data_IF_790994369331
#
_entry.id   IF_790994369331
#
_cell.length_a   1.000
_cell.length_b   1.000
_cell.length_c   1.000
_cell.angle_alpha   90.00
_cell.angle_beta   90.00
_cell.angle_gamma   90.00
#
_symmetry.space_group_name_H-M   'P 1'
#
loop_
_entity.id
_entity.type
_entity.pdbx_description
1 polymer ?
#
# COMPACT_ATOMS: atom_id res chain seq x y z
N UNK A 1 12.69 -6.04 2.27
CA UNK A 1 11.88 -4.60 1.28
C UNK A 1 13.37 -4.24 0.52
N UNK A 2 13.31 -4.59 -0.52
CA UNK A 2 14.49 -4.10 -1.87
C UNK A 2 14.50 -2.78 -2.12
N UNK A 3 13.39 -1.93 -2.36
CA UNK A 3 12.50 -0.50 -2.94
C UNK A 3 13.37 0.06 -1.11
N UNK A 4 12.80 -0.42 -0.46
CA UNK A 4 12.72 0.82 0.88
C UNK A 4 13.96 1.14 1.32
N UNK A 5 15.30 -0.17 0.99
CA UNK A 5 16.72 0.03 1.90
C UNK A 5 17.36 0.71 0.32
N UNK A 6 17.08 0.59 -0.86
CA UNK A 6 17.68 1.91 -2.06
C UNK A 6 17.17 2.81 -1.64
N UNK A 7 15.89 3.19 -1.24
CA UNK A 7 15.24 4.69 -1.24
C UNK A 7 16.43 5.55 0.15
N UNK A 8 16.71 4.43 1.02
CA UNK A 8 17.06 4.86 2.13
C UNK A 8 18.87 4.81 2.33
N UNK A 9 19.16 4.45 1.22
CA UNK A 9 20.50 4.60 0.84
C UNK A 9 20.75 5.88 -0.10
N UNK A 10 20.03 6.28 -0.94
CA UNK A 10 20.34 7.37 -2.17
C UNK A 10 19.46 8.46 -1.88
N UNK A 11 20.74 9.40 -1.92
CA UNK A 11 20.26 10.61 -2.01
C UNK A 11 19.40 11.07 -3.28
N UNK A 12 18.41 11.65 -2.61
CA UNK A 12 16.83 12.18 -3.15
C UNK A 12 16.40 10.78 -4.29
N UNK A 13 16.57 9.58 -3.75
CA UNK A 13 16.03 8.29 -3.98
C UNK A 13 14.29 8.81 -3.41
N UNK A 14 13.82 8.07 -4.93
CA UNK A 14 11.98 8.04 -4.55
C UNK A 14 12.33 6.68 -4.81
N UNK A 15 10.77 6.08 -4.36
CA UNK A 15 10.62 4.96 -4.80
C UNK A 15 8.77 4.69 -4.66
N UNK A 16 8.58 3.64 -4.83
CA UNK A 16 6.90 3.15 -4.42
C UNK A 16 6.91 1.55 -3.81
N UNK A 17 6.34 1.17 -2.52
CA UNK A 17 6.15 0.16 -1.60
C UNK A 17 4.87 -0.66 -0.80
N UNK A 18 4.54 -1.21 -0.52
CA UNK A 18 3.56 -1.10 0.60
C UNK A 18 4.09 -0.70 1.56
N UNK A 19 2.79 -0.12 2.62
CA UNK A 19 2.74 0.71 3.46
C UNK A 19 3.36 0.39 4.98
N UNK A 20 2.86 -1.34 5.01
CA UNK A 20 3.64 -2.16 5.78
C UNK A 20 5.03 -2.30 5.82
N UNK A 21 5.65 -2.15 4.88
CA UNK A 21 7.41 -2.32 4.89
C UNK A 21 8.44 -0.45 5.67
N UNK A 22 7.37 0.13 5.75
CA UNK A 22 7.97 1.48 6.14
C UNK A 22 8.59 1.33 7.22
N UNK A 23 9.88 2.22 6.99
CA UNK A 23 10.76 2.01 7.90
C UNK A 23 11.37 3.01 8.24
N UNK A 24 12.33 3.93 9.79
CA UNK A 24 12.53 4.79 10.43
C UNK A 24 13.72 5.38 8.91
N UNK A 25 14.11 5.07 7.65
CA UNK A 25 14.92 5.23 6.83
C UNK A 25 14.09 6.15 5.98
N UNK A 26 12.69 6.16 5.75
CA UNK A 26 11.68 6.40 4.30
C UNK A 26 10.99 7.22 5.20
N UNK A 27 10.46 8.16 4.07
CA UNK A 27 9.19 8.67 4.35
C UNK A 27 8.50 8.77 3.55
N UNK A 28 6.73 8.17 3.77
CA UNK A 28 5.61 7.77 2.89
C UNK A 28 5.16 9.59 2.77
N UNK A 29 5.21 10.24 1.73
CA UNK A 29 4.65 11.09 0.40
C UNK A 29 3.09 11.24 1.26
N UNK A 30 2.43 12.06 1.51
CA UNK A 30 1.15 11.96 1.04
C UNK A 30 0.69 12.79 -0.29
N UNK A 31 -0.10 12.08 -0.82
CA UNK A 31 -0.70 11.68 -2.29
C UNK A 31 -1.81 13.29 -2.19
N UNK A 32 -2.40 13.67 -3.23
CA UNK A 32 -3.68 14.28 -3.63
C UNK A 32 -4.04 13.55 -5.07
N UNK A 33 -4.99 12.97 -5.29
CA UNK A 33 -5.65 12.53 -6.64
C UNK A 33 -6.10 14.06 -7.63
N UNK A 34 -6.23 15.22 -7.19
CA UNK A 34 -6.46 16.30 -8.45
C UNK A 34 -4.99 17.33 -7.90
N UNK A 35 -4.90 18.06 -9.03
CA UNK A 35 -3.98 19.00 -8.36
C UNK A 35 -5.03 20.43 -7.83
N UNK A 36 -4.44 21.04 -6.64
CA UNK A 36 -5.26 22.11 -5.79
C UNK A 36 -5.94 21.32 -4.90
N UNK A 37 -5.88 20.04 -4.85
CA UNK A 37 -6.75 19.31 -4.15
C UNK A 37 -5.44 18.57 -2.97
N UNK A 38 -6.25 18.90 -1.31
CA UNK A 38 -5.44 18.49 -0.20
C UNK A 38 -4.82 17.21 -0.18
N UNK A 39 -3.78 17.32 -0.05
CA UNK A 39 -3.03 16.16 0.36
C UNK A 39 -3.42 15.08 1.42
N UNK A 40 -3.32 13.99 1.29
CA UNK A 40 -3.84 13.63 1.95
C UNK A 40 -2.60 12.09 2.49
N UNK A 41 -2.31 11.76 3.93
CA UNK A 41 -1.36 11.12 4.08
C UNK A 41 -1.63 9.89 4.25
N UNK A 42 -0.82 8.49 3.89
CA UNK A 42 -0.82 7.02 3.94
C UNK A 42 -1.20 6.68 5.78
N UNK A 43 -2.10 6.70 6.02
CA UNK A 43 -2.55 6.23 7.25
C UNK A 43 -3.78 5.08 6.96
N UNK A 44 -3.69 3.84 8.58
CA UNK A 44 -4.28 2.87 8.06
C UNK A 44 -5.86 3.26 7.47
N UNK A 45 -6.34 4.17 8.58
CA UNK A 45 -7.91 5.19 8.62
C UNK A 45 -7.86 5.89 6.61
N UNK A 46 -7.03 6.35 6.83
CA UNK A 46 -7.02 6.88 5.24
C UNK A 46 -7.33 6.23 4.08
N UNK A 47 -6.32 4.68 4.52
CA UNK A 47 -6.48 3.79 3.49
C UNK A 47 -7.87 2.86 3.70
N UNK A 48 -8.52 2.86 4.77
CA UNK A 48 -9.56 1.90 4.32
C UNK A 48 -10.65 2.56 4.39
N UNK A 49 -10.83 4.17 4.39
CA UNK A 49 -11.82 5.33 4.25
C UNK A 49 -11.68 5.75 2.87
N UNK A 50 -10.72 5.09 2.14
CA UNK A 50 -10.26 5.25 0.69
C UNK A 50 -9.93 6.59 0.38
N UNK A 51 -9.92 7.11 1.14
CA UNK A 51 -9.12 8.60 1.36
C UNK A 51 -7.99 8.93 0.85
N UNK A 52 -6.71 7.80 1.15
CA UNK A 52 -5.30 7.76 0.25
C UNK A 52 -5.32 7.33 -1.12
N UNK A 53 -5.18 8.32 -2.20
CA UNK A 53 -5.35 7.84 -3.37
C UNK A 53 -4.47 6.90 -4.02
N UNK A 54 -3.43 6.40 -3.03
CA UNK A 54 -2.75 5.31 -3.90
C UNK A 54 -2.86 3.93 -3.13
N UNK A 55 -4.22 3.58 -2.39
CA UNK A 55 -4.35 2.44 -1.98
C UNK A 55 -5.42 1.31 -3.14
N UNK A 56 -5.10 0.19 -2.25
CA UNK A 56 -6.04 -0.62 -3.37
C UNK A 56 -6.40 -2.07 -2.58
N UNK A 57 -7.47 -2.60 -2.97
CA UNK A 57 -7.80 -3.90 -1.92
C UNK A 57 -6.83 -4.79 -2.75
N UNK A 58 -6.71 -5.74 -1.52
CA UNK A 58 -5.42 -7.20 -1.61
C UNK A 58 -6.88 -8.41 -1.80
N UNK A 59 -6.78 -8.73 -3.37
CA UNK A 59 -7.74 -9.34 -3.98
C UNK A 59 -6.64 -11.43 -3.18
N UNK A 60 -7.74 -11.64 -2.89
CA UNK A 60 -7.41 -12.93 -2.58
C UNK A 60 -7.70 -13.98 -3.76
N UNK A 61 -6.53 -15.14 -4.40
CA UNK A 61 -7.29 -15.84 -5.28
C UNK A 61 -6.81 -17.45 -5.08
N UNK A 62 -8.01 -18.03 -4.71
CA UNK A 62 -7.89 -19.82 -4.29
C UNK A 62 -7.96 -20.26 -5.53
N UNK A 63 -7.73 -20.93 -5.24
CA UNK A 63 -7.72 -22.52 -6.75
C UNK A 63 -8.63 -23.18 -5.91
N UNK A 64 -10.19 -23.32 -6.58
CA UNK A 64 -11.64 -23.99 -5.64
C UNK A 64 -11.67 -24.46 -6.79
N UNK A 65 -11.50 -25.78 -6.51
CA UNK A 65 -12.47 -26.59 -7.04
C UNK A 65 -13.68 -26.47 -8.11
N UNK A 66 -13.91 -26.56 -8.98
CA UNK A 66 -15.14 -25.90 -9.66
C UNK A 66 -16.57 -26.61 -8.73
N UNK A 67 -16.59 -27.88 -8.68
CA UNK A 67 -17.69 -28.81 -8.11
C UNK A 67 -17.72 -28.80 -6.40
N UNK A 68 -16.60 -28.21 -5.66
CA UNK A 68 -16.88 -28.55 -4.13
C UNK A 68 -16.66 -27.28 -3.72
N UNK A 69 -16.97 -26.91 -2.27
CA UNK A 69 -17.15 -25.70 -1.55
C UNK A 69 -15.74 -25.89 -0.91
N UNK A 70 -15.51 -24.38 -0.79
CA UNK A 70 -14.41 -24.08 -0.47
C UNK A 70 -14.22 -24.38 1.17
N UNK A 71 -12.82 -25.03 2.05
CA UNK A 71 -12.83 -25.24 3.01
C UNK A 71 -13.19 -24.27 3.90
N UNK A 72 -14.01 -23.93 5.57
CA UNK A 72 -14.07 -23.28 6.05
C UNK A 72 -13.00 -22.49 6.49
N UNK A 73 -13.25 -20.84 6.82
CA UNK A 73 -12.53 -20.40 7.43
C UNK A 73 -11.94 -20.72 8.83
N UNK A 74 -11.23 -21.10 9.17
CA UNK A 74 -10.05 -21.43 10.43
C UNK A 74 -10.41 -19.98 11.54
#
# INVERSE_FOLDING_TARGET
ASVVQSVSSSLNGIGYSGIGYKTSGVRAVPLSRKPGKPFVAATPDNAIKGGYPLSRFLYVYVNKHPNRPLAPIE
#
